data_IF_218302617956
#
_entry.id   IF_218302617956
#
_cell.length_a   1.000
_cell.length_b   1.000
_cell.length_c   1.000
_cell.angle_alpha   90.00
_cell.angle_beta   90.00
_cell.angle_gamma   90.00
#
_symmetry.space_group_name_H-M   'P 1'
#
loop_
_entity.id
_entity.type
_entity.pdbx_description
1 polymer ?
#
# COMPACT_ATOMS: atom_id res chain seq x y z
N UNK A 1 -14.57 -0.34 -1.46
CA UNK A 1 -14.40 -0.10 -2.59
C UNK A 1 -13.37 1.59 -2.34
N UNK A 2 -12.32 1.40 -3.36
CA UNK A 2 -11.21 2.44 -3.33
C UNK A 2 -11.88 3.77 -3.40
N UNK A 3 -11.49 4.72 -2.69
CA UNK A 3 -11.70 6.56 -3.34
C UNK A 3 -11.19 6.30 -4.60
N UNK A 4 -11.57 7.19 -5.48
CA UNK A 4 -11.01 7.61 -6.26
C UNK A 4 -9.68 8.65 -6.74
N UNK A 5 -9.89 8.82 -5.61
CA UNK A 5 -8.73 9.79 -4.79
C UNK A 5 -7.47 9.28 -4.56
N UNK A 6 -7.77 7.82 -4.48
CA UNK A 6 -6.31 7.61 -3.64
C UNK A 6 -5.74 6.22 -4.91
N UNK A 7 -6.64 5.80 -6.28
CA UNK A 7 -6.04 5.46 -6.68
C UNK A 7 -5.10 5.65 -8.25
N UNK A 8 -4.05 5.44 -8.29
CA UNK A 8 -3.23 5.52 -8.84
C UNK A 8 -2.76 4.37 -10.24
N UNK A 9 -2.32 4.30 -11.42
CA UNK A 9 -1.42 3.83 -12.28
C UNK A 9 -0.02 3.32 -11.44
N UNK A 10 0.26 2.11 -11.37
CA UNK A 10 1.08 1.22 -10.86
C UNK A 10 0.37 0.92 -8.79
N UNK A 11 -0.81 0.58 -8.73
CA UNK A 11 -1.56 0.45 -7.49
C UNK A 11 -1.81 -1.14 -7.70
N UNK A 12 -1.43 -1.64 -6.60
CA UNK A 12 -1.60 -3.53 -6.89
C UNK A 12 -3.24 -3.61 -6.04
N UNK A 13 -4.49 -3.91 -6.92
CA UNK A 13 -5.61 -4.21 -6.85
C UNK A 13 -6.23 -5.45 -7.29
N UNK A 14 -7.40 -5.57 -6.94
CA UNK A 14 -8.25 -6.60 -6.98
C UNK A 14 -9.06 -6.19 -8.08
N UNK A 15 -9.18 -6.69 -9.05
CA UNK A 15 -10.02 -5.88 -10.65
C UNK A 15 -11.34 -7.14 -10.93
N UNK A 16 -12.15 -6.35 -10.91
CA UNK A 16 -13.59 -7.39 -11.21
C UNK A 16 -13.98 -6.83 -12.66
N UNK A 17 -14.13 -7.47 -13.55
CA UNK A 17 -14.19 -6.97 -15.16
C UNK A 17 -16.00 -7.85 -15.45
N UNK A 18 -16.72 -6.58 -14.66
CA UNK A 18 -18.12 -6.88 -15.00
C UNK A 18 -19.04 -7.64 -16.19
N UNK A 19 -17.91 -7.17 -17.37
CA UNK A 19 -18.85 -7.61 -18.77
C UNK A 19 -18.40 -9.18 -18.62
N UNK A 20 -17.38 -9.78 -17.92
CA UNK A 20 -16.75 -11.07 -18.06
C UNK A 20 -17.24 -11.77 -16.71
N UNK A 21 -18.04 -11.33 -15.55
CA UNK A 21 -17.59 -11.69 -14.29
C UNK A 21 -16.84 -12.53 -13.78
N UNK A 22 -15.59 -11.66 -13.81
CA UNK A 22 -14.21 -12.44 -13.72
C UNK A 22 -13.49 -11.14 -12.89
N UNK A 23 -12.85 -11.80 -11.58
CA UNK A 23 -11.49 -11.38 -10.87
C UNK A 23 -10.37 -11.71 -11.54
N UNK A 24 -9.82 -10.56 -11.26
CA UNK A 24 -8.10 -10.62 -11.89
C UNK A 24 -7.62 -9.95 -9.89
N UNK A 25 -7.04 -10.82 -9.49
CA UNK A 25 -6.02 -11.24 -8.54
C UNK A 25 -4.96 -10.06 -8.21
N UNK A 26 -4.62 -9.13 -7.70
CA UNK A 26 -3.54 -8.50 -7.34
C UNK A 26 -2.84 -7.86 -8.62
N UNK A 27 -3.22 -7.69 -9.54
CA UNK A 27 -3.42 -6.68 -10.52
C UNK A 27 -2.76 -5.36 -10.21
N UNK A 28 -1.67 -5.07 -11.19
CA UNK A 28 -0.68 -3.85 -10.84
C UNK A 28 -1.96 -2.70 -11.77
N UNK A 29 -2.53 -1.53 -11.72
CA UNK A 29 -2.78 -1.16 -12.63
C UNK A 29 -2.08 -0.94 -13.52
N UNK A 30 -2.68 -0.52 -15.03
CA UNK A 30 -1.64 0.09 -15.78
C UNK A 30 -2.64 1.23 -16.99
N UNK A 31 -1.90 2.01 -18.14
CA UNK A 31 -2.85 2.89 -18.74
C UNK A 31 -3.97 1.98 -18.88
N UNK A 32 -3.77 1.10 -19.58
CA UNK A 32 -4.63 -0.16 -20.37
C UNK A 32 -5.57 -0.32 -19.49
N UNK A 33 -5.68 -0.25 -18.21
CA UNK A 33 -6.85 -0.64 -17.30
C UNK A 33 -8.02 0.55 -16.90
N UNK A 34 -7.38 1.72 -17.25
CA UNK A 34 -8.30 2.98 -17.09
C UNK A 34 -9.30 2.88 -17.79
N UNK A 35 -9.13 2.01 -19.27
CA UNK A 35 -10.38 1.89 -20.15
C UNK A 35 -11.40 0.89 -19.57
N UNK A 36 -10.73 -0.26 -18.77
CA UNK A 36 -11.78 -1.26 -18.35
C UNK A 36 -12.66 -0.57 -17.07
N UNK A 37 -11.83 0.11 -16.07
CA UNK A 37 -12.55 0.66 -14.84
C UNK A 37 -13.98 2.05 -15.70
N UNK A 38 -13.55 2.58 -16.48
CA UNK A 38 -14.41 3.78 -17.28
C UNK A 38 -15.34 3.06 -17.84
N UNK A 39 -15.03 1.73 -18.35
CA UNK A 39 -16.64 0.85 -18.80
C UNK A 39 -17.02 -0.16 -17.75
N UNK A 40 -17.16 -0.04 -15.99
CA UNK A 40 -17.51 -0.65 -15.60
C UNK A 40 -16.95 -1.38 -14.31
N UNK A 41 -15.46 -1.54 -14.89
CA UNK A 41 -15.25 -2.72 -14.15
C UNK A 41 -14.50 -1.62 -12.73
N UNK A 42 -14.40 -2.74 -11.51
CA UNK A 42 -14.46 -2.24 -10.14
C UNK A 42 -13.53 -2.67 -9.43
N UNK A 43 -12.28 -1.90 -8.93
CA UNK A 43 -11.18 -1.92 -8.44
C UNK A 43 -11.66 -1.92 -6.74
N UNK A 44 -10.81 -3.29 -6.27
CA UNK A 44 -11.08 -3.40 -4.87
C UNK A 44 -10.02 -3.55 -3.99
N UNK A 45 -9.84 -2.48 -3.02
CA UNK A 45 -8.67 -2.99 -1.94
C UNK A 45 -8.20 -4.48 -1.36
N UNK A 46 -6.64 -4.54 -1.50
CA UNK A 46 -6.01 -5.47 -1.13
C UNK A 46 -5.70 -5.13 0.20
N UNK A 47 -6.66 -5.85 1.28
CA UNK A 47 -5.42 -5.49 3.24
C UNK A 47 -4.16 -6.29 2.74
N UNK A 48 -3.57 -4.89 3.38
CA UNK A 48 -1.84 -5.32 3.77
C UNK A 48 -1.44 -5.65 5.06
N UNK A 49 -1.47 -7.14 4.56
CA UNK A 49 -0.72 -7.87 5.55
C UNK A 49 0.80 -8.36 5.55
N UNK A 50 1.19 -8.90 6.56
CA UNK A 50 2.87 -9.21 6.75
C UNK A 50 3.25 -9.86 5.44
N UNK A 51 2.64 -10.61 4.78
CA UNK A 51 2.79 -11.06 3.23
C UNK A 51 2.98 -10.59 2.61
N UNK A 52 2.55 -9.22 2.34
CA UNK A 52 2.76 -7.89 1.39
C UNK A 52 3.92 -7.21 2.05
N UNK A 53 3.95 -7.15 2.78
CA UNK A 53 5.36 -6.13 3.71
C UNK A 53 6.72 -6.89 3.39
N UNK A 54 6.92 -8.38 3.35
CA UNK A 54 7.87 -9.18 2.97
C UNK A 54 8.04 -8.91 1.37
N UNK A 55 6.71 -9.16 0.75
CA UNK A 55 7.03 -9.27 -1.16
C UNK A 55 7.39 -7.75 -1.10
N UNK A 56 7.47 -6.59 -0.41
CA UNK A 56 7.92 -5.14 -0.61
C UNK A 56 8.97 -5.29 -0.25
N UNK A 57 9.26 -6.13 0.22
CA UNK A 57 10.99 -5.99 1.04
C UNK A 57 11.52 -5.25 2.60
N UNK A 58 10.19 -5.16 2.75
CA UNK A 58 10.36 -4.60 4.13
C UNK A 58 10.78 -5.74 4.87
N UNK A 59 11.57 -5.43 6.21
CA UNK A 59 12.23 -6.41 7.31
C UNK A 59 11.88 -6.01 8.71
N UNK A 60 11.41 -7.62 8.46
CA UNK A 60 10.86 -7.38 10.35
C UNK A 60 12.00 -7.50 11.50
N UNK A 61 11.90 -6.26 12.57
CA UNK A 61 12.72 -6.05 13.69
C UNK A 61 12.26 -6.61 14.87
N UNK A 62 12.51 -7.01 15.35
CA UNK A 62 12.19 -8.12 16.55
C UNK A 62 12.95 -7.31 17.82
N UNK A 63 12.77 -6.77 18.81
CA UNK A 63 13.10 -5.63 20.21
C UNK A 63 12.60 -4.93 21.31
N UNK A 64 12.49 -3.75 21.54
CA UNK A 64 11.47 -3.42 22.75
C UNK A 64 10.42 -3.17 21.85
N UNK A 65 10.22 -2.92 20.42
CA UNK A 65 9.14 -3.17 20.00
C UNK A 65 8.84 -3.55 18.57
N UNK A 66 8.36 -4.84 18.39
CA UNK A 66 8.48 -5.22 17.21
C UNK A 66 7.78 -4.35 16.05
N UNK A 67 8.61 -4.38 14.69
CA UNK A 67 8.44 -3.96 13.62
C UNK A 67 8.57 -4.03 12.15
N UNK A 68 8.37 -3.54 11.44
CA UNK A 68 8.50 -3.69 9.76
C UNK A 68 8.96 -2.53 9.13
N UNK A 69 10.37 -2.82 8.63
CA UNK A 69 11.18 -1.54 8.39
C UNK A 69 11.98 -1.43 7.02
N UNK A 70 11.34 -0.48 5.95
CA UNK A 70 12.21 -0.11 5.16
C UNK A 70 13.07 0.71 4.70
N UNK A 71 14.09 0.57 4.16
CA UNK A 71 15.71 1.30 3.96
C UNK A 71 15.12 1.63 2.72
N UNK A 72 16.20 2.69 2.37
CA UNK A 72 16.42 3.83 2.97
C UNK A 72 15.90 4.90 3.36
N UNK A 73 14.33 4.17 2.98
CA UNK A 73 13.52 5.82 3.10
C UNK A 73 13.08 5.48 4.82
N UNK A 74 13.22 5.00 5.38
CA UNK A 74 12.64 4.83 7.16
C UNK A 74 11.66 5.01 7.87
N UNK A 75 11.08 4.08 6.97
CA UNK A 75 9.49 3.89 6.69
C UNK A 75 9.03 2.48 8.02
N UNK A 76 8.44 2.56 8.87
CA UNK A 76 8.64 1.69 9.98
C UNK A 76 7.02 1.58 9.77
N UNK A 77 6.60 -0.06 9.91
CA UNK A 77 5.19 0.10 10.44
C UNK A 77 4.99 -1.19 11.79
N UNK A 78 3.96 -0.81 12.76
CA UNK A 78 3.93 -1.71 13.77
C UNK A 78 2.70 -2.14 13.36
N UNK A 79 2.71 -3.69 13.65
CA UNK A 79 1.51 -4.61 13.41
C UNK A 79 0.61 -4.05 14.70
N UNK A 80 0.73 -3.76 15.84
CA UNK A 80 -0.22 -3.54 16.69
C UNK A 80 -0.95 -2.09 17.03
N UNK A 81 -0.42 -1.07 15.90
CA UNK A 81 -0.51 0.40 16.16
C UNK A 81 -1.14 0.38 14.44
N UNK A 82 -2.22 0.02 13.97
CA UNK A 82 -2.74 0.61 12.58
C UNK A 82 -1.92 1.38 12.06
N UNK A 83 -0.87 1.76 11.68
CA UNK A 83 -0.40 3.02 11.10
C UNK A 83 1.32 3.13 10.53
N UNK A 84 1.89 3.84 9.72
CA UNK A 84 3.01 4.07 9.21
C UNK A 84 3.66 5.66 9.71
N UNK A 85 4.65 4.96 9.95
CA UNK A 85 5.73 6.43 11.01
C UNK A 85 6.89 6.57 9.32
N UNK A 86 7.55 7.36 9.78
CA UNK A 86 8.96 8.10 9.27
C UNK A 86 9.69 7.46 10.49
N UNK A 87 10.90 7.12 10.56
CA UNK A 87 12.01 7.13 11.64
C UNK A 87 12.21 8.73 11.46
N UNK A 88 12.47 9.57 11.35
CA UNK A 88 13.09 10.71 11.42
C UNK A 88 12.04 11.80 11.71
N UNK A 89 10.81 11.22 12.15
CA UNK A 89 9.69 12.15 12.00
C UNK A 89 9.23 11.42 13.68
N UNK A 90 9.68 10.18 14.56
CA UNK A 90 8.99 9.55 15.57
C UNK A 90 8.98 10.45 16.67
N UNK A 91 10.00 11.28 17.09
CA UNK A 91 10.34 12.49 18.17
C UNK A 91 9.01 13.17 18.84
N UNK A 92 8.55 13.73 17.07
CA UNK A 92 7.85 14.58 17.26
C UNK A 92 6.54 14.32 16.70
N UNK A 93 6.01 13.24 16.71
CA UNK A 93 4.98 12.59 16.48
C UNK A 93 3.94 11.90 17.47
N UNK A 94 3.03 12.43 18.06
CA UNK A 94 2.16 12.13 18.89
C UNK A 94 1.18 10.71 18.68
N UNK A 95 0.77 9.85 19.37
CA UNK A 95 0.34 8.61 19.14
C UNK A 95 -0.62 8.65 18.49
N UNK A 96 -1.28 9.77 18.04
CA UNK A 96 -2.37 10.33 17.19
C UNK A 96 -2.57 10.88 16.11
N UNK A 97 -0.58 11.07 15.50
CA UNK A 97 -0.38 11.50 14.21
C UNK A 97 0.51 10.19 13.39
N UNK A 98 -0.13 9.21 13.74
CA UNK A 98 0.20 8.07 12.68
C UNK A 98 -0.72 7.52 11.26
N UNK A 99 -0.34 8.12 10.32
CA UNK A 99 -0.99 7.99 8.92
C UNK A 99 -1.66 6.31 9.02
N UNK A 100 -3.07 6.01 8.99
CA UNK A 100 -3.44 4.76 9.35
C UNK A 100 -3.45 4.01 7.78
N UNK A 101 -2.67 3.11 7.60
CA UNK A 101 -2.58 2.25 6.47
C UNK A 101 -3.35 0.68 6.96
N UNK A 102 -4.53 0.53 6.39
CA UNK A 102 -4.97 -0.70 5.91
C UNK A 102 -4.85 -1.60 4.25
N UNK A 103 -4.50 -0.68 3.39
CA UNK A 103 -4.72 -1.71 2.45
C UNK A 103 -3.37 -1.31 1.55
N UNK A 104 -2.87 -2.38 0.55
CA UNK A 104 -1.87 -2.21 -0.27
C UNK A 104 -1.75 -0.92 -0.93
N UNK A 105 -2.49 -0.41 -1.67
CA UNK A 105 -2.67 0.83 -2.14
C UNK A 105 -1.84 1.94 -1.75
N UNK A 106 -2.53 2.33 -0.66
CA UNK A 106 -2.18 3.16 0.62
C UNK A 106 -0.60 2.89 1.19
N UNK A 107 -0.17 1.90 0.96
CA UNK A 107 1.38 1.82 1.40
C UNK A 107 2.10 2.29 -0.11
N UNK A 108 1.46 1.59 -0.92
CA UNK A 108 2.22 2.41 -2.32
C UNK A 108 2.47 3.65 -2.82
N UNK A 109 0.85 4.17 -2.51
CA UNK A 109 0.94 6.03 -2.61
C UNK A 109 1.86 6.82 -1.94
N UNK A 110 1.51 6.65 -0.68
CA UNK A 110 2.98 7.04 0.59
C UNK A 110 4.13 6.80 0.01
N UNK A 111 4.85 5.79 -0.03
CA UNK A 111 5.83 5.25 -0.66
C UNK A 111 5.96 6.27 -2.12
N UNK A 112 5.31 6.08 -3.05
CA UNK A 112 5.34 6.87 -4.10
C UNK A 112 5.59 8.58 -3.79
N UNK A 113 4.63 8.77 -2.98
CA UNK A 113 4.60 10.59 -2.97
C UNK A 113 5.80 10.87 -1.81
N UNK A 114 6.99 10.09 -1.43
CA UNK A 114 7.88 10.41 -0.87
C UNK A 114 9.23 9.96 -1.46
N UNK A 115 9.04 9.16 -2.70
CA UNK A 115 10.09 8.89 -3.36
C UNK A 115 10.20 9.29 -4.37
N UNK A 116 9.26 9.11 -4.91
CA UNK A 116 9.16 9.38 -6.51
C UNK A 116 9.21 7.80 -6.93
N UNK A 117 9.30 7.26 -6.43
CA UNK A 117 9.57 5.38 -7.54
C UNK A 117 8.39 4.79 -6.98
N UNK A 118 8.05 3.78 -7.40
CA UNK A 118 7.36 2.88 -7.16
C UNK A 118 7.37 1.62 -6.17
N UNK A 119 6.78 1.25 -5.60
CA UNK A 119 7.06 0.05 -4.54
C UNK A 119 6.82 -1.01 -5.20
N UNK A 120 7.91 -1.38 -5.78
CA UNK A 120 8.04 -2.74 -6.36
C UNK A 120 7.98 -3.95 -5.33
N UNK A 121 7.83 -5.12 -6.12
CA UNK A 121 7.87 -6.54 -5.43
C UNK A 121 9.50 -6.80 -5.16
N UNK A 122 9.80 -7.56 -4.32
CA UNK A 122 11.44 -7.78 -4.51
C UNK A 122 11.44 -9.21 -5.13
#
# INVERSE_FOLDING_TARGET
MIRATELRIGNIVDLHIEIFDRWVNGRVLSSNDIQCIESGATCNPIPLTEEWLVKFGFEYRSGWEDSWHKYPIGLYFNPYKSGVCLEQIWEKLVENDLVNIQYVHQLQNLFFALTGNELELK
#
